data_IF_770057310117
#
_entry.id   IF_770057310117
#
_cell.length_a   1.000
_cell.length_b   1.000
_cell.length_c   1.000
_cell.angle_alpha   90.00
_cell.angle_beta   90.00
_cell.angle_gamma   90.00
#
_symmetry.space_group_name_H-M   'P 1'
#
loop_
_entity.id
_entity.type
_entity.pdbx_description
1 polymer ?
#
# COMPACT_ATOMS: atom_id res chain seq x y z
N UNK A 1 -11.69 44.10 3.16
CA UNK A 1 -12.23 43.22 4.20
C UNK A 1 -12.15 41.88 3.07
N UNK A 2 -11.41 40.98 4.08
CA UNK A 2 -11.08 39.60 3.19
C UNK A 2 -12.52 38.69 2.85
N UNK A 3 -12.76 37.76 2.00
CA UNK A 3 -13.59 37.12 2.09
C UNK A 3 -13.54 35.28 1.76
N UNK A 4 -14.61 34.59 2.52
CA UNK A 4 -14.66 32.88 2.33
C UNK A 4 -14.78 32.62 1.50
N UNK A 5 -13.89 31.76 0.79
CA UNK A 5 -13.83 31.32 -0.95
C UNK A 5 -14.78 29.86 -0.59
N UNK A 6 -15.90 29.71 -0.66
CA UNK A 6 -17.01 28.75 -0.81
C UNK A 6 -16.48 27.12 -1.56
N UNK A 7 -15.91 28.15 -2.76
CA UNK A 7 -15.70 27.22 -3.83
C UNK A 7 -14.40 26.10 -3.38
N UNK A 8 -13.18 27.34 -2.72
CA UNK A 8 -12.38 26.54 -2.45
C UNK A 8 -12.63 25.10 -1.15
N UNK A 9 -13.01 25.94 -0.59
CA UNK A 9 -14.41 25.37 0.39
C UNK A 9 -14.75 23.61 -0.12
N UNK A 10 -15.33 23.47 -0.53
CA UNK A 10 -16.31 22.56 -1.29
C UNK A 10 -14.70 21.90 -2.31
N UNK A 11 -13.96 22.38 -2.61
CA UNK A 11 -13.07 21.35 -3.42
C UNK A 11 -12.03 21.17 -2.39
N UNK A 12 -11.89 21.39 -1.06
CA UNK A 12 -10.79 20.52 0.38
C UNK A 12 -12.13 19.64 0.49
N UNK A 13 -13.39 19.57 0.77
CA UNK A 13 -14.12 18.40 0.80
C UNK A 13 -14.19 17.98 -0.19
N UNK A 14 -14.29 17.96 -1.14
CA UNK A 14 -14.41 16.73 -2.30
C UNK A 14 -13.05 15.74 -2.55
N UNK A 15 -11.88 16.68 -1.95
CA UNK A 15 -10.18 16.03 -2.15
C UNK A 15 -10.24 15.28 -0.77
N UNK A 16 -11.11 15.40 0.39
CA UNK A 16 -11.22 14.67 1.18
C UNK A 16 -11.87 13.30 1.10
N UNK A 17 -12.81 13.82 0.24
CA UNK A 17 -13.64 12.52 -0.24
C UNK A 17 -12.79 11.49 -1.21
N UNK A 18 -12.15 12.16 -2.27
CA UNK A 18 -11.44 11.45 -3.28
C UNK A 18 -9.86 10.72 -2.51
N UNK A 19 -9.87 11.36 -1.43
CA UNK A 19 -8.22 10.72 -0.83
C UNK A 19 -8.82 9.41 0.14
N UNK A 20 -10.25 9.69 0.66
CA UNK A 20 -10.67 8.95 1.34
C UNK A 20 -10.80 7.75 0.33
N UNK A 21 -11.24 7.30 -0.81
CA UNK A 21 -11.96 6.98 -1.77
C UNK A 21 -10.64 5.87 -2.15
N UNK A 22 -9.63 6.97 -2.55
CA UNK A 22 -8.31 5.90 -2.81
C UNK A 22 -8.05 5.50 -2.09
N UNK A 23 -7.68 5.42 -0.51
CA UNK A 23 -7.44 4.26 0.39
C UNK A 23 -8.08 3.60 0.47
N UNK A 24 -9.73 3.54 0.39
CA UNK A 24 -10.73 1.94 0.35
C UNK A 24 -10.22 1.35 -0.75
N UNK A 25 -10.25 1.89 -1.69
CA UNK A 25 -9.69 1.01 -3.23
C UNK A 25 -8.34 0.27 -3.18
N UNK A 26 -7.46 0.79 -2.66
CA UNK A 26 -6.14 0.57 -2.38
C UNK A 26 -6.06 -0.44 -1.01
N UNK A 27 -7.31 -0.47 0.17
CA UNK A 27 -7.02 -1.81 1.03
C UNK A 27 -7.98 -2.67 0.77
N UNK A 28 -8.92 -2.60 -0.18
CA UNK A 28 -9.54 -3.84 -1.09
C UNK A 28 -9.22 -4.72 -2.18
N UNK A 29 -8.01 -4.16 -2.38
CA UNK A 29 -7.18 -4.38 -3.58
C UNK A 29 -5.65 -5.07 -2.55
N UNK A 30 -5.78 -4.80 -1.64
CA UNK A 30 -4.47 -5.71 -0.59
C UNK A 30 -5.08 -5.95 0.08
N UNK A 31 -6.29 -6.77 0.66
CA UNK A 31 -7.54 -7.31 0.83
C UNK A 31 -7.45 -8.59 0.10
N UNK A 32 -8.09 -8.69 -0.87
CA UNK A 32 -7.96 -9.31 -2.64
C UNK A 32 -6.35 -10.31 -2.64
N UNK A 33 -5.38 -9.28 -2.93
CA UNK A 33 -4.16 -10.11 -3.25
C UNK A 33 -3.56 -10.71 -1.70
N UNK A 34 -4.03 -10.54 -0.70
CA UNK A 34 -3.83 -11.13 0.29
C UNK A 34 -4.46 -12.32 0.49
N UNK A 35 -5.72 -12.47 0.17
CA UNK A 35 -6.47 -13.91 0.01
C UNK A 35 -5.85 -14.28 -1.01
N UNK A 36 -5.61 -14.04 -2.37
CA UNK A 36 -5.09 -15.05 -3.51
C UNK A 36 -3.68 -15.89 -2.94
N UNK A 37 -2.98 -14.72 -2.32
CA UNK A 37 -1.68 -15.18 -1.63
C UNK A 37 -1.64 -16.27 -0.49
N UNK A 38 -2.49 -15.89 0.32
CA UNK A 38 -2.96 -17.36 1.32
C UNK A 38 -3.57 -18.54 0.78
N UNK A 39 -4.26 -18.29 -0.39
CA UNK A 39 -5.06 -19.51 -1.02
C UNK A 39 -3.47 -20.44 -1.58
N UNK A 40 -2.59 -19.56 -2.28
CA UNK A 40 -1.10 -20.17 -3.58
C UNK A 40 -0.86 -20.39 -2.02
N UNK A 41 -0.31 -19.87 -0.78
CA UNK A 41 0.74 -20.73 0.21
C UNK A 41 0.18 -21.64 0.66
N UNK A 42 -0.81 -21.56 1.24
CA UNK A 42 -1.89 -23.40 1.95
C UNK A 42 -1.59 -23.94 0.72
N UNK A 43 -1.68 -23.78 -0.68
CA UNK A 43 -1.60 -24.39 -2.03
C UNK A 43 -0.38 -25.47 -1.75
N UNK A 44 0.60 -24.38 -1.84
CA UNK A 44 2.16 -24.65 -1.76
C UNK A 44 2.75 -25.15 -0.73
N UNK A 45 2.13 -25.62 0.58
CA UNK A 45 2.50 -26.04 1.71
C UNK A 45 1.77 -27.83 1.94
N UNK A 46 0.82 -27.58 1.45
CA UNK A 46 -0.14 -28.71 1.56
C UNK A 46 0.60 -30.02 0.20
N UNK A 47 1.10 -28.91 -0.53
CA UNK A 47 2.23 -29.62 -1.96
C UNK A 47 3.71 -30.17 -1.36
N UNK A 48 4.05 -29.44 -0.55
CA UNK A 48 5.64 -29.58 -0.03
C UNK A 48 5.46 -29.70 1.37
N UNK A 49 4.85 -30.75 1.96
CA UNK A 49 4.56 -31.13 3.36
C UNK A 49 6.27 -31.49 4.29
N UNK A 50 7.01 -31.47 3.57
CA UNK A 50 8.38 -32.32 4.32
C UNK A 50 9.30 -31.26 4.29
N UNK A 51 8.69 -29.44 3.96
CA UNK A 51 9.69 -28.90 3.64
C UNK A 51 9.36 -27.64 4.60
N UNK A 52 9.35 -27.61 5.97
CA UNK A 52 8.67 -26.76 7.24
C UNK A 52 9.40 -25.39 7.02
N UNK A 53 11.28 -25.76 7.11
CA UNK A 53 12.07 -24.33 7.19
C UNK A 53 11.82 -23.71 6.42
N UNK A 54 12.13 -24.41 5.13
CA UNK A 54 11.41 -23.40 3.74
C UNK A 54 10.03 -22.58 3.94
N UNK A 55 9.29 -23.14 4.51
CA UNK A 55 7.87 -22.96 4.31
C UNK A 55 7.17 -21.73 5.33
N UNK A 56 8.52 -21.78 6.66
CA UNK A 56 8.51 -20.88 8.00
C UNK A 56 9.36 -19.63 7.25
N UNK A 57 10.53 -19.81 6.27
CA UNK A 57 11.23 -18.80 5.59
C UNK A 57 10.49 -17.67 4.66
N UNK A 58 9.76 -18.70 3.93
CA UNK A 58 8.49 -17.94 2.88
C UNK A 58 7.57 -16.99 3.84
N UNK A 59 7.14 -17.94 4.80
CA UNK A 59 6.31 -16.80 5.59
C UNK A 59 7.21 -15.47 6.23
N UNK A 60 8.11 -15.81 6.69
CA UNK A 60 8.97 -14.62 7.09
C UNK A 60 8.84 -13.42 6.10
N UNK A 61 9.51 -13.52 5.15
CA UNK A 61 9.65 -12.88 3.77
C UNK A 61 8.43 -12.08 3.59
N UNK A 62 7.24 -12.99 3.64
CA UNK A 62 6.28 -12.05 3.07
C UNK A 62 5.42 -11.45 3.98
N UNK A 63 6.38 -11.19 5.30
CA UNK A 63 5.91 -9.98 6.74
C UNK A 63 7.36 -8.84 6.57
N UNK A 64 8.28 -9.38 5.93
CA UNK A 64 9.91 -8.65 6.10
C UNK A 64 10.47 -7.88 5.04
N UNK A 65 10.30 -8.22 4.28
CA UNK A 65 10.37 -8.48 2.76
C UNK A 65 9.54 -6.85 1.92
N UNK A 66 10.47 -6.27 1.35
CA UNK A 66 9.52 -5.23 0.21
C UNK A 66 9.49 -5.79 -0.67
N UNK A 67 8.71 -5.07 -1.89
CA UNK A 67 8.43 -5.68 -3.19
C UNK A 67 9.70 -5.61 -3.98
N UNK A 68 10.49 -4.64 -3.82
CA UNK A 68 12.20 -4.70 -4.32
C UNK A 68 12.95 -5.96 -4.25
N UNK A 69 13.26 -6.19 -2.83
CA UNK A 69 13.51 -7.53 -2.24
C UNK A 69 13.21 -8.70 -2.55
N UNK A 70 11.47 -8.57 -2.74
CA UNK A 70 11.09 -10.32 -3.27
C UNK A 70 11.69 -10.20 -4.64
N UNK A 71 11.06 -9.09 -5.71
CA UNK A 71 11.62 -9.28 -7.03
C UNK A 71 13.11 -9.82 -7.32
N UNK A 72 13.93 -9.17 -6.32
CA UNK A 72 15.52 -9.74 -6.12
C UNK A 72 15.33 -11.30 -5.95
N UNK A 73 14.51 -11.78 -4.74
CA UNK A 73 14.58 -12.89 -4.73
C UNK A 73 13.87 -14.08 -6.00
N UNK A 74 12.98 -13.25 -6.90
CA UNK A 74 12.46 -13.96 -7.91
C UNK A 74 13.43 -13.76 -9.04
N UNK A 75 14.15 -12.96 -9.21
CA UNK A 75 15.58 -12.98 -10.18
C UNK A 75 16.58 -14.22 -9.70
N UNK A 76 17.14 -14.27 -8.13
CA UNK A 76 17.67 -15.29 -7.83
C UNK A 76 16.61 -16.96 -7.89
N UNK A 77 16.00 -16.86 -7.72
CA UNK A 77 15.30 -18.15 -8.18
C UNK A 77 15.23 -18.17 -9.53
N UNK A 78 14.85 -17.67 -10.38
CA UNK A 78 15.26 -17.64 -11.74
C UNK A 78 17.10 -18.07 -12.52
N UNK A 79 17.96 -17.30 -11.74
CA UNK A 79 19.79 -17.84 -12.28
C UNK A 79 20.28 -18.14 -11.59
N UNK A 80 20.10 -18.39 -9.80
CA UNK A 80 20.80 -19.18 -9.15
C UNK A 80 19.56 -20.40 -8.28
N UNK A 81 19.73 -21.12 -8.92
CA UNK A 81 18.88 -22.30 -8.47
C UNK A 81 19.38 -22.74 -6.95
N UNK A 82 20.62 -23.01 -7.32
CA UNK A 82 21.63 -23.83 -6.33
C UNK A 82 21.76 -22.73 -4.74
N UNK A 83 21.87 -21.81 -5.23
CA UNK A 83 21.92 -20.68 -3.49
C UNK A 83 20.62 -20.98 -2.74
N UNK A 84 19.40 -20.90 -4.06
CA UNK A 84 17.70 -20.37 -2.93
C UNK A 84 17.50 -21.86 -2.59
N UNK A 85 17.89 -22.84 -3.21
CA UNK A 85 18.00 -24.31 -2.66
C UNK A 85 18.74 -24.29 -1.11
N UNK A 86 19.84 -24.07 -1.12
CA UNK A 86 21.03 -23.85 -0.20
C UNK A 86 20.06 -22.72 1.10
N UNK A 87 19.89 -21.26 1.03
CA UNK A 87 18.81 -20.62 1.36
C UNK A 87 17.62 -21.14 1.94
N UNK A 88 16.95 -21.74 1.59
CA UNK A 88 15.75 -22.03 1.98
C UNK A 88 15.74 -23.69 2.45
N UNK A 89 16.73 -23.90 2.74
CA UNK A 89 17.06 -25.71 3.23
C UNK A 89 16.23 -26.75 2.42
N UNK A 90 16.20 -26.89 0.91
CA UNK A 90 15.39 -27.84 0.19
C UNK A 90 16.61 -28.77 -0.36
N UNK A 91 16.63 -29.55 -0.56
CA UNK A 91 17.21 -30.82 -1.40
C UNK A 91 16.81 -30.73 -2.09
N UNK A 92 17.59 -30.96 -3.35
CA UNK A 92 17.22 -30.82 -4.75
C UNK A 92 16.29 -31.76 -5.06
N UNK A 93 15.04 -31.25 -5.75
CA UNK A 93 13.87 -32.21 -6.26
C UNK A 93 12.87 -32.24 -5.23
N UNK A 94 12.63 -31.97 -4.25
CA UNK A 94 11.60 -31.72 -3.30
C UNK A 94 10.70 -30.58 -3.74
N UNK A 95 11.25 -28.96 -4.51
CA UNK A 95 10.10 -27.76 -4.67
C UNK A 95 10.57 -27.62 -6.11
N UNK A 96 9.35 -27.97 -6.71
CA UNK A 96 9.69 -27.01 -8.10
C UNK A 96 9.89 -25.93 -8.36
N UNK A 97 11.04 -25.41 -8.78
CA UNK A 97 11.44 -24.19 -9.43
C UNK A 97 10.53 -22.98 -10.09
N UNK A 98 9.55 -23.41 -10.57
CA UNK A 98 8.44 -22.76 -11.14
C UNK A 98 7.40 -22.47 -10.41
N UNK A 99 6.91 -23.56 -9.30
CA UNK A 99 5.50 -23.35 -8.50
C UNK A 99 6.52 -22.28 -7.02
N UNK A 100 7.89 -22.36 -6.79
CA UNK A 100 8.30 -20.97 -5.86
C UNK A 100 8.53 -20.01 -6.55
N UNK A 101 8.82 -19.97 -8.34
CA UNK A 101 8.73 -18.29 -8.97
C UNK A 101 7.24 -18.05 -8.86
N UNK A 102 6.30 -18.98 -9.12
CA UNK A 102 4.76 -18.60 -8.94
C UNK A 102 3.99 -18.14 -7.67
N UNK A 103 4.94 -18.05 -6.61
CA UNK A 103 4.32 -18.13 -5.03
C UNK A 103 5.28 -16.76 -5.12
N UNK A 104 6.30 -16.45 -4.95
CA UNK A 104 6.96 -15.23 -4.96
C UNK A 104 6.62 -14.12 -6.09
N UNK A 105 6.03 -14.48 -6.99
CA UNK A 105 5.29 -13.08 -7.77
C UNK A 105 4.16 -13.32 -6.73
N UNK A 106 3.24 -13.86 -6.86
CA UNK A 106 2.09 -13.62 -5.62
C UNK A 106 2.64 -12.61 -4.77
N UNK A 107 3.41 -13.34 -3.68
CA UNK A 107 3.82 -12.40 -3.17
C UNK A 107 4.35 -11.19 -3.01
N UNK A 108 5.34 -10.65 -4.62
CA UNK A 108 5.67 -8.89 -4.49
C UNK A 108 3.95 -8.41 -5.25
N UNK A 109 2.88 -8.63 -5.49
CA UNK A 109 1.50 -8.12 -5.88
C UNK A 109 0.65 -7.64 -4.45
N UNK A 110 1.10 -8.91 -3.77
CA UNK A 110 0.46 -8.46 -2.16
C UNK A 110 1.06 -7.23 -1.61
N UNK A 111 2.72 -7.61 -2.04
CA UNK A 111 3.53 -6.22 -1.24
C UNK A 111 3.34 -4.99 -1.95
N UNK A 112 3.44 -4.84 -3.22
CA UNK A 112 2.92 -3.94 -4.11
C UNK A 112 1.84 -3.30 -3.78
N UNK A 113 1.16 -3.96 -3.34
CA UNK A 113 -0.81 -3.36 -3.05
C UNK A 113 -0.74 -2.50 -1.68
N UNK A 114 0.52 -3.45 -0.62
CA UNK A 114 0.54 -3.05 0.57
C UNK A 114 0.98 -1.35 0.59
N UNK A 115 2.29 -1.59 -0.57
CA UNK A 115 3.12 0.22 -0.57
C UNK A 115 1.98 0.77 -0.74
N UNK A 116 1.16 0.63 -1.18
CA UNK A 116 0.11 1.58 -1.93
C UNK A 116 -1.01 1.78 -1.20
N UNK A 117 -1.38 0.88 -0.16
CA UNK A 117 -1.84 1.11 0.60
C UNK A 117 -1.76 1.98 2.10
N UNK A 118 -0.26 1.65 1.96
CA UNK A 118 0.36 2.12 3.18
C UNK A 118 0.78 3.85 2.46
N UNK A 119 1.23 3.94 1.75
CA UNK A 119 1.28 5.15 0.78
C UNK A 119 -0.11 6.14 0.46
N UNK A 120 -1.41 5.43 0.63
CA UNK A 120 -2.52 6.13 0.44
C UNK A 120 -3.36 6.53 1.55
N UNK A 121 -3.07 5.68 2.64
CA UNK A 121 -2.89 5.77 4.26
C UNK A 121 -2.38 7.18 4.44
N UNK A 122 -1.23 7.16 4.81
CA UNK A 122 -0.19 8.39 4.90
C UNK A 122 -0.79 9.45 4.62
N UNK A 123 -1.26 9.99 3.01
CA UNK A 123 -1.51 10.86 2.34
C UNK A 123 -3.19 11.27 2.52
N UNK A 124 -3.70 9.88 2.88
CA UNK A 124 -5.37 10.34 3.54
C UNK A 124 -5.44 10.81 5.17
N UNK A 125 -4.22 10.77 5.61
CA UNK A 125 -4.26 11.13 7.25
C UNK A 125 -3.31 12.76 7.04
N UNK A 126 -2.74 12.80 6.31
CA UNK A 126 -1.79 14.23 6.35
C UNK A 126 -2.82 15.19 6.06
N UNK A 127 -3.49 14.34 5.18
CA UNK A 127 -4.50 15.57 4.30
C UNK A 127 -5.54 16.16 5.44
N UNK A 128 -6.22 14.96 6.56
CA UNK A 128 -6.82 15.29 7.56
C UNK A 128 -6.29 15.85 8.44
N UNK A 129 -5.36 15.60 9.13
CA UNK A 129 -4.62 16.44 9.89
C UNK A 129 -4.87 17.69 9.71
N UNK A 130 -3.99 18.28 8.51
CA UNK A 130 -4.41 19.65 7.48
C UNK A 130 -5.65 19.97 7.81
N UNK A 131 -6.68 19.47 7.15
CA UNK A 131 -8.35 19.65 7.05
C UNK A 131 -9.06 20.11 8.15
N UNK A 132 -8.27 18.92 9.51
CA UNK A 132 -8.71 19.30 10.54
C UNK A 132 -8.52 20.96 11.79
N UNK A 133 -7.12 20.93 11.13
CA UNK A 133 -6.79 22.28 11.44
C UNK A 133 -8.05 23.72 11.11
N UNK A 134 -8.05 22.93 9.81
CA UNK A 134 -8.33 24.59 9.36
C UNK A 134 -10.05 24.47 9.40
N UNK A 135 -10.66 23.51 9.77
CA UNK A 135 -11.80 23.51 10.11
C UNK A 135 -12.21 23.93 11.69
N UNK A 136 -10.88 23.71 12.56
CA UNK A 136 -10.85 24.11 14.04
C UNK A 136 -10.73 25.72 14.01
N UNK A 137 -9.92 26.52 12.82
CA UNK A 137 -9.90 27.52 12.67
C UNK A 137 -10.96 28.41 12.48
N UNK A 138 -11.92 27.28 11.32
CA UNK A 138 -12.80 28.11 10.89
C UNK A 138 -14.20 28.02 11.81
N UNK A 139 -14.24 27.31 12.78
CA UNK A 139 -15.04 27.12 13.67
C UNK A 139 -14.57 28.02 14.97
N UNK A 140 -13.79 28.28 15.01
CA UNK A 140 -13.42 29.31 16.03
C UNK A 140 -13.54 30.89 15.80
N UNK A 141 -13.05 31.30 14.78
CA UNK A 141 -13.27 32.69 14.15
C UNK A 141 -14.36 33.04 12.90
N UNK A 142 -14.95 31.64 12.62
CA UNK A 142 -15.95 32.34 11.34
C UNK A 142 -17.34 32.77 12.69
N UNK A 143 -17.48 33.17 13.57
CA UNK A 143 -18.53 33.76 13.76
C UNK A 143 -19.01 34.77 13.54
N UNK A 144 -20.08 35.07 12.69
CA UNK A 144 -20.56 36.36 12.67
C UNK A 144 -20.62 37.33 11.14
N UNK A 145 -20.42 36.00 10.05
CA UNK A 145 -21.35 37.01 8.46
C UNK A 145 -20.63 35.50 7.63
N UNK A 146 -21.90 35.54 6.50
CA UNK A 146 -21.50 34.35 5.32
C UNK A 146 -19.90 34.81 4.43
N UNK A 147 -19.43 35.47 5.39
CA UNK A 147 -17.84 35.77 4.46
C UNK A 147 -17.11 35.84 6.05
N UNK A 148 -15.69 35.07 5.85
CA UNK A 148 -14.40 35.47 5.61
C UNK A 148 -13.67 33.90 5.86
N UNK A 149 -12.75 33.64 4.86
CA UNK A 149 -11.11 33.48 5.03
C UNK A 149 -10.29 32.46 3.79
N UNK A 150 -9.22 33.13 3.62
CA UNK A 150 -8.35 32.30 3.55
C UNK A 150 -7.44 33.21 3.16
N UNK A 151 -5.82 33.28 3.10
CA UNK A 151 -4.18 34.38 3.04
C UNK A 151 -3.80 34.06 1.80
N UNK A 152 -3.25 33.21 1.16
CA UNK A 152 -2.71 32.75 0.63
C UNK A 152 -3.09 33.59 -1.15
N UNK A 153 -2.64 34.53 -1.99
CA UNK A 153 -3.42 34.59 -2.83
C UNK A 153 -3.21 33.99 -4.17
N UNK A 154 -4.36 33.73 -5.20
CA UNK A 154 -3.76 32.16 -6.49
C UNK A 154 -3.16 33.05 -7.12
N UNK A 155 -1.96 32.87 -7.15
CA UNK A 155 -0.63 33.29 -7.98
C UNK A 155 -0.58 32.96 -9.36
N UNK A 156 -1.18 33.39 -9.72
CA UNK A 156 -1.25 33.38 -11.46
C UNK A 156 -2.22 32.73 -12.28
N UNK A 157 -3.59 33.62 -12.45
CA UNK A 157 -3.86 33.60 -13.75
C UNK A 157 -4.18 34.56 -14.37
N UNK A 158 -2.84 35.54 -14.84
CA UNK A 158 -3.09 36.35 -15.51
C UNK A 158 -3.47 35.89 -16.93
N UNK A 159 -4.30 36.50 -17.46
CA UNK A 159 -5.22 36.86 -19.46
C UNK A 159 -4.25 36.15 -20.14
#
# INVERSE_FOLDING_TARGET
MKKFNIRKWKTMQKQKAELHQIYRNASDNFDYESEVYSRKFQHFASSHKDCDTALAIINSDAKTLSAVEIDNKIHEITHDWAAICKDLNISKGFIGKHALTELYKQLHERQKSREIKDQAAEAQENYGRCFNQLEEFASKHGKGDKTVYSPAPDAGLIA
#
